data_IF_651688342737
#
_entry.id   IF_651688342737
#
_cell.length_a   1.000
_cell.length_b   1.000
_cell.length_c   1.000
_cell.angle_alpha   90.00
_cell.angle_beta   90.00
_cell.angle_gamma   90.00
#
_symmetry.space_group_name_H-M   'P 1'
#
loop_
_entity.id
_entity.type
_entity.pdbx_description
1 polymer ?
#
# COMPACT_ATOMS: atom_id res chain seq x y z
N UNK A 1 -14.90 10.95 -17.43
CA UNK A 1 -13.95 10.61 -16.05
C UNK A 1 -13.40 11.62 -15.58
N UNK A 2 -13.94 12.08 -14.55
CA UNK A 2 -12.81 13.03 -13.91
C UNK A 2 -12.49 12.71 -12.84
N UNK A 3 -10.86 12.66 -12.72
CA UNK A 3 -10.21 11.89 -11.70
C UNK A 3 -9.75 13.56 -11.60
N UNK A 4 -10.33 14.19 -10.79
CA UNK A 4 -9.35 15.54 -10.29
C UNK A 4 -9.49 15.52 -8.66
N UNK A 5 -7.97 15.18 -7.73
CA UNK A 5 -7.34 15.94 -7.62
C UNK A 5 -5.44 15.49 -8.08
N UNK A 6 -5.00 16.17 -8.97
CA UNK A 6 -3.95 15.71 -9.34
C UNK A 6 -2.61 16.34 -8.94
N UNK A 7 -1.72 16.15 -7.85
CA UNK A 7 -1.47 16.57 -6.53
C UNK A 7 0.26 16.56 -7.25
N UNK A 8 1.18 17.02 -7.50
CA UNK A 8 2.98 16.78 -7.43
C UNK A 8 3.36 16.03 -6.33
N UNK A 9 4.31 14.79 -6.40
CA UNK A 9 4.26 14.01 -5.22
C UNK A 9 5.30 15.07 -4.42
N UNK A 10 5.80 14.87 -3.39
CA UNK A 10 6.58 16.08 -2.68
C UNK A 10 7.77 14.71 -1.70
N UNK A 11 9.03 14.89 -2.37
CA UNK A 11 9.81 13.96 -1.69
C UNK A 11 10.48 14.53 -0.55
N UNK A 12 10.56 13.44 0.63
CA UNK A 12 11.30 14.23 1.81
C UNK A 12 12.44 13.18 1.46
N UNK A 13 13.52 13.84 1.55
CA UNK A 13 14.98 13.71 1.87
C UNK A 13 15.47 13.07 2.93
N UNK A 14 15.46 13.69 4.16
CA UNK A 14 15.44 13.89 5.27
C UNK A 14 14.95 13.46 6.70
N UNK A 15 15.17 12.87 7.55
CA UNK A 15 14.36 12.42 8.82
C UNK A 15 14.23 10.94 8.67
N UNK A 16 12.83 10.57 9.34
CA UNK A 16 12.47 9.54 9.67
C UNK A 16 11.60 9.05 8.23
N UNK A 17 11.57 7.65 8.12
CA UNK A 17 10.43 7.78 6.50
C UNK A 17 9.18 8.04 6.93
N UNK A 18 8.77 8.63 6.18
CA UNK A 18 7.27 9.14 6.21
C UNK A 18 6.41 8.59 4.70
N UNK A 19 5.22 8.44 4.74
CA UNK A 19 4.21 8.38 4.03
C UNK A 19 2.73 8.80 4.28
N UNK A 20 2.72 10.09 3.78
CA UNK A 20 1.69 10.78 3.74
C UNK A 20 0.58 11.13 2.82
N UNK A 21 -0.51 10.46 2.42
CA UNK A 21 -1.24 10.75 0.89
C UNK A 21 -2.59 10.96 1.55
N UNK A 22 -3.24 12.53 1.46
CA UNK A 22 -4.50 12.57 1.48
C UNK A 22 -5.62 12.56 0.21
N UNK A 23 -6.38 11.96 0.23
CA UNK A 23 -7.99 11.92 -0.55
C UNK A 23 -7.28 11.13 -1.74
N UNK A 24 -6.29 9.96 -1.10
CA UNK A 24 -6.29 9.27 -2.45
C UNK A 24 -6.92 8.10 -3.44
N UNK A 25 -7.40 8.69 -4.83
CA UNK A 25 -8.30 7.79 -5.33
C UNK A 25 -7.75 6.84 -6.29
N UNK A 26 -8.40 5.40 -6.60
CA UNK A 26 -7.52 4.45 -6.96
C UNK A 26 -8.21 4.06 -8.42
N UNK A 27 -6.82 4.00 -9.21
CA UNK A 27 -7.52 4.36 -11.18
C UNK A 27 -8.02 3.59 -11.60
N UNK A 28 -9.31 2.21 -10.84
CA UNK A 28 -9.61 1.34 -11.10
C UNK A 28 -10.85 1.38 -10.42
N UNK A 29 -11.14 2.01 -9.16
CA UNK A 29 -12.24 2.90 -9.16
C UNK A 29 -13.22 3.44 -9.69
N UNK A 30 -13.85 2.94 -10.43
CA UNK A 30 -14.61 3.35 -11.26
C UNK A 30 -15.85 3.82 -10.98
N UNK A 31 -16.84 4.97 -11.20
CA UNK A 31 -17.76 5.48 -10.99
C UNK A 31 -18.77 4.94 -11.39
N UNK A 32 -19.42 3.57 -10.52
CA UNK A 32 -20.52 2.79 -10.76
C UNK A 32 -21.99 3.54 -10.66
N UNK A 33 -23.07 3.07 -11.39
CA UNK A 33 -24.47 3.87 -10.91
C UNK A 33 -24.32 3.10 -9.21
N UNK A 34 -24.37 4.02 -8.14
CA UNK A 34 -24.80 3.53 -6.98
C UNK A 34 -23.57 3.49 -5.76
N UNK A 35 -22.48 3.72 -6.08
CA UNK A 35 -21.35 3.78 -4.87
C UNK A 35 -20.13 4.87 -4.85
N UNK A 36 -20.37 5.70 -4.44
CA UNK A 36 -19.31 7.03 -4.04
C UNK A 36 -17.95 6.14 -3.29
N UNK A 37 -17.11 6.76 -3.95
CA UNK A 37 -15.65 6.43 -4.05
C UNK A 37 -15.07 6.78 -2.88
N UNK A 38 -15.06 6.33 -1.59
CA UNK A 38 -14.54 6.84 -0.53
C UNK A 38 -13.31 6.95 0.03
N UNK A 39 -12.77 8.29 -0.33
CA UNK A 39 -10.81 8.16 0.14
C UNK A 39 -10.15 7.89 0.91
N UNK A 40 -9.24 6.55 1.59
CA UNK A 40 -8.57 6.61 2.64
C UNK A 40 -7.47 7.31 3.07
N UNK A 41 -7.50 8.36 3.59
CA UNK A 41 -6.22 8.96 3.68
C UNK A 41 -5.12 7.86 4.58
N UNK A 42 -3.74 8.58 4.60
CA UNK A 42 -2.75 7.58 5.36
C UNK A 42 -1.74 8.55 5.44
N UNK A 43 -1.20 8.26 6.37
CA UNK A 43 -0.14 8.53 7.67
C UNK A 43 0.64 7.41 8.12
N UNK A 44 1.63 7.45 7.69
CA UNK A 44 3.04 5.96 8.28
C UNK A 44 3.76 6.95 8.53
N UNK A 45 4.95 6.71 9.20
CA UNK A 45 5.90 6.83 9.94
C UNK A 45 5.80 8.85 10.14
N UNK A 46 7.17 9.30 10.29
CA UNK A 46 7.36 10.55 10.85
C UNK A 46 7.96 10.88 12.51
N UNK A 47 7.92 11.76 13.08
CA UNK A 47 8.60 11.75 14.35
C UNK A 47 7.51 11.34 15.07
N UNK A 48 5.97 11.26 14.76
CA UNK A 48 5.07 11.08 15.81
C UNK A 48 3.78 10.66 15.51
N UNK A 49 4.35 9.83 13.94
CA UNK A 49 3.18 8.75 13.94
C UNK A 49 3.49 7.21 13.47
N UNK A 50 2.56 6.40 13.54
CA UNK A 50 2.87 4.96 13.47
C UNK A 50 3.71 4.86 12.22
N UNK A 51 4.76 4.06 12.34
CA UNK A 51 5.27 3.06 11.44
C UNK A 51 4.73 1.75 10.91
N UNK A 52 3.34 1.08 10.98
CA UNK A 52 2.40 0.18 10.88
C UNK A 52 1.58 0.77 11.13
N UNK A 53 0.65 0.30 10.11
CA UNK A 53 -1.15 0.58 10.18
C UNK A 53 -1.67 -1.52 10.61
N UNK A 54 -2.23 -1.75 11.23
CA UNK A 54 -3.06 -2.70 11.02
C UNK A 54 -4.42 -2.48 10.48
N UNK A 55 -4.97 -2.97 9.45
CA UNK A 55 -6.20 -2.70 8.64
C UNK A 55 -6.95 -4.34 9.37
N UNK A 56 -8.00 -3.79 9.89
CA UNK A 56 -9.13 -4.93 10.10
C UNK A 56 -10.84 -4.55 9.63
N UNK A 57 -10.98 -5.70 9.49
CA UNK A 57 -12.51 -5.54 8.88
C UNK A 57 -13.33 -6.65 8.45
N UNK A 58 -14.32 -6.50 7.77
CA UNK A 58 -14.95 -8.06 7.55
C UNK A 58 -14.67 -8.47 6.06
N UNK A 59 -14.48 -9.93 5.89
CA UNK A 59 -13.63 -9.82 4.45
C UNK A 59 -14.34 -9.71 3.26
N UNK A 60 -15.22 -8.40 2.87
CA UNK A 60 -15.77 -7.91 2.14
C UNK A 60 -15.48 -6.56 1.71
N UNK A 61 -14.99 -6.05 2.73
CA UNK A 61 -13.88 -4.59 3.25
C UNK A 61 -13.47 -3.81 2.20
N UNK A 62 -13.23 -2.52 2.42
CA UNK A 62 -12.58 -1.75 1.59
C UNK A 62 -11.10 -1.87 1.60
N UNK A 63 -10.40 -2.99 2.48
CA UNK A 63 -8.81 -3.05 3.10
C UNK A 63 -8.16 -3.37 2.22
N UNK A 64 -8.54 -4.48 0.95
CA UNK A 64 -7.65 -4.81 -0.22
C UNK A 64 -7.75 -3.42 -1.13
N UNK A 65 -8.64 -2.65 -1.34
CA UNK A 65 -8.96 -1.32 -2.15
C UNK A 65 -8.09 -0.08 -1.47
N UNK A 66 -8.08 -0.03 -0.22
CA UNK A 66 -6.94 0.90 0.33
C UNK A 66 -5.52 0.48 0.39
N UNK A 67 -4.76 -0.81 0.33
CA UNK A 67 -3.72 -0.92 0.31
C UNK A 67 -3.09 -1.24 -1.36
N UNK A 68 -4.09 -1.43 -1.46
CA UNK A 68 -3.75 -1.12 -3.14
C UNK A 68 -3.64 0.44 -3.65
N UNK A 69 -4.63 1.11 -3.03
CA UNK A 69 -4.40 2.76 -3.63
C UNK A 69 -2.97 2.86 -3.28
N UNK A 70 -2.47 3.02 -1.51
CA UNK A 70 -0.96 3.08 -1.29
C UNK A 70 0.02 2.46 -2.31
N UNK A 71 -0.11 1.05 -2.91
CA UNK A 71 0.95 0.69 -3.78
C UNK A 71 0.68 1.33 -4.74
N UNK A 72 -0.04 1.84 -5.47
CA UNK A 72 -0.74 2.77 -6.89
C UNK A 72 0.17 4.14 -6.43
N UNK A 73 0.28 5.06 -5.35
CA UNK A 73 0.34 5.67 -4.67
C UNK A 73 1.95 5.98 -5.27
N UNK A 74 2.36 4.84 -3.95
CA UNK A 74 3.98 4.94 -4.22
C UNK A 74 4.20 4.85 -5.07
N UNK A 75 4.25 4.10 -6.07
CA UNK A 75 4.44 3.44 -7.20
C UNK A 75 4.83 4.80 -7.87
N UNK A 76 3.19 5.16 -8.47
CA UNK A 76 3.41 6.40 -9.37
C UNK A 76 4.51 7.74 -8.80
N UNK A 77 4.31 7.84 -7.98
CA UNK A 77 5.16 9.29 -7.27
C UNK A 77 6.46 9.00 -7.58
N UNK A 78 6.97 7.72 -7.37
CA UNK A 78 8.72 7.24 -7.73
C UNK A 78 8.72 7.16 -9.17
N UNK A 79 7.71 6.89 -9.97
CA UNK A 79 7.81 6.76 -11.46
C UNK A 79 8.04 8.66 -11.88
N UNK A 80 7.57 9.37 -11.02
CA UNK A 80 7.67 11.11 -11.16
C UNK A 80 6.32 11.64 -12.43
N UNK A 81 4.82 10.85 -11.80
CA UNK A 81 3.96 11.01 -12.45
C UNK A 81 3.36 11.67 -11.40
N UNK A 82 1.95 12.31 -11.91
CA UNK A 82 1.07 13.36 -10.73
C UNK A 82 -0.14 12.07 -9.95
N UNK A 83 -0.40 12.01 -8.73
CA UNK A 83 -1.38 10.82 -8.01
C UNK A 83 -2.58 11.67 -8.61
N UNK A 84 -3.48 11.09 -8.53
CA UNK A 84 -5.08 11.43 -8.59
C UNK A 84 -5.42 11.08 -6.57
N UNK A 85 -4.65 12.04 -6.10
CA UNK A 85 -4.99 12.35 -4.77
C UNK A 85 -5.30 14.36 -4.45
N UNK A 86 -5.14 14.65 -3.59
CA UNK A 86 -5.18 15.69 -2.88
C UNK A 86 -3.75 16.73 -2.17
N UNK A 87 -3.04 15.57 -1.51
CA UNK A 87 -1.86 16.02 -1.36
C UNK A 87 -0.80 14.50 -1.25
N UNK A 88 0.47 14.14 -1.70
CA UNK A 88 1.28 13.35 -1.08
C UNK A 88 2.49 13.56 -1.00
N UNK A 89 3.48 13.63 0.28
CA UNK A 89 4.44 13.54 0.70
C UNK A 89 5.12 12.07 1.30
N UNK A 90 6.20 12.17 0.57
CA UNK A 90 6.65 10.68 0.94
C UNK A 90 8.14 10.76 0.83
N UNK A 91 9.07 9.72 1.89
CA UNK A 91 10.28 9.46 1.65
C UNK A 91 10.43 8.63 0.85
N UNK A 92 11.43 8.82 -0.07
CA UNK A 92 11.57 7.98 -0.95
C UNK A 92 12.11 6.34 -0.63
N UNK A 93 10.77 4.80 -0.99
CA UNK A 93 10.63 3.81 -0.81
C UNK A 93 12.32 2.61 -1.10
N UNK A 94 13.12 1.93 -1.10
CA UNK A 94 13.97 1.40 -1.73
C UNK A 94 13.12 -0.08 -2.46
N UNK A 95 12.52 -0.82 -1.72
CA UNK A 95 11.76 -1.49 -1.50
C UNK A 95 10.54 -2.06 -1.83
N UNK A 96 9.27 -2.46 -2.42
CA UNK A 96 8.07 -2.60 -2.28
C UNK A 96 7.91 -4.11 -1.70
N UNK A 97 7.67 -4.66 -0.37
CA UNK A 97 7.42 -6.06 -0.05
C UNK A 97 5.93 -6.35 -0.38
N UNK A 98 5.61 -7.53 -0.73
CA UNK A 98 3.95 -7.36 -0.77
C UNK A 98 3.84 -9.69 -0.55
N UNK A 99 3.22 -9.62 0.18
CA UNK A 99 2.63 -10.92 0.80
C UNK A 99 1.30 -11.12 0.85
N UNK A 100 1.11 -10.87 -0.35
CA UNK A 100 -0.59 -11.06 -0.48
C UNK A 100 -1.49 -12.74 -0.53
N UNK A 101 -1.91 -13.12 0.20
CA UNK A 101 -2.16 -14.57 -0.07
C UNK A 101 -2.05 -15.69 -1.10
N UNK A 102 -1.72 -16.68 -1.19
CA UNK A 102 -1.27 -17.42 -2.25
C UNK A 102 -2.51 -18.09 -2.41
N UNK A 103 -3.09 -18.48 -3.97
CA UNK A 103 -3.92 -19.25 -4.70
C UNK A 103 -3.04 -20.62 -4.07
N UNK A 104 -3.85 -21.48 -3.72
CA UNK A 104 -3.55 -23.26 -3.65
C UNK A 104 -2.64 -23.61 -4.07
N UNK A 105 -1.03 -23.98 -4.17
CA UNK A 105 -0.30 -24.08 -4.94
C UNK A 105 -0.24 -25.75 -4.46
N UNK A 106 -1.12 -26.43 -4.84
CA UNK A 106 -1.59 -27.98 -5.00
C UNK A 106 -0.25 -28.49 -5.34
N UNK A 107 0.33 -28.13 -6.50
CA UNK A 107 1.21 -28.88 -8.09
C UNK A 107 2.58 -28.70 -7.16
N UNK A 108 2.83 -27.85 -5.86
CA UNK A 108 4.39 -27.79 -5.69
C UNK A 108 4.47 -29.40 -4.13
N UNK A 109 3.74 -29.44 -3.79
CA UNK A 109 3.80 -30.63 -2.73
C UNK A 109 4.45 -30.36 -1.27
N UNK A 110 4.67 -28.90 -1.13
CA UNK A 110 5.38 -27.86 0.22
C UNK A 110 3.33 -27.37 0.66
N UNK A 111 3.38 -27.80 1.88
CA UNK A 111 2.59 -27.08 2.99
C UNK A 111 2.18 -25.48 2.62
N UNK A 112 1.06 -25.24 2.32
CA UNK A 112 1.14 -23.95 2.05
C UNK A 112 1.41 -22.76 3.01
N UNK A 113 1.70 -22.99 4.51
CA UNK A 113 1.97 -22.33 5.78
C UNK A 113 3.11 -22.26 5.77
N UNK A 114 4.03 -23.29 5.29
CA UNK A 114 5.85 -23.48 5.11
C UNK A 114 6.31 -21.96 3.96
N UNK A 115 5.24 -21.93 3.01
CA UNK A 115 5.39 -21.18 1.82
C UNK A 115 5.35 -19.72 2.17
N UNK A 116 4.20 -19.75 2.83
CA UNK A 116 3.92 -18.43 3.51
C UNK A 116 4.86 -17.66 4.85
N UNK A 117 5.82 -18.97 5.56
CA UNK A 117 6.42 -18.35 6.51
C UNK A 117 8.06 -18.07 5.93
N UNK A 118 8.28 -18.92 4.83
CA UNK A 118 9.76 -18.88 4.09
C UNK A 118 9.32 -17.22 3.10
N UNK A 119 8.32 -17.04 2.70
CA UNK A 119 8.29 -15.54 2.25
C UNK A 119 8.37 -14.31 3.18
N UNK A 120 7.48 -14.45 4.43
CA UNK A 120 7.67 -13.95 5.96
C UNK A 120 9.28 -13.88 6.23
N UNK A 121 9.71 -15.02 6.12
CA UNK A 121 10.94 -14.98 7.22
C UNK A 121 12.08 -13.81 5.65
N UNK A 122 11.99 -14.23 4.31
CA UNK A 122 12.56 -13.23 3.33
C UNK A 122 12.21 -12.18 3.70
N UNK A 123 11.05 -11.59 3.69
CA UNK A 123 10.98 -9.76 4.29
C UNK A 123 11.18 -9.54 5.49
N UNK A 124 11.21 -10.24 5.82
CA UNK A 124 12.05 -9.93 7.62
C UNK A 124 13.70 -9.45 7.53
N UNK A 125 14.09 -10.51 6.29
CA UNK A 125 15.74 -10.42 6.37
C UNK A 125 16.01 -9.56 5.20
N UNK A 126 15.33 -8.65 4.45
CA UNK A 126 15.57 -8.17 3.38
C UNK A 126 14.90 -6.92 3.66
N UNK A 127 14.19 -6.66 4.32
CA UNK A 127 13.32 -5.31 4.63
C UNK A 127 14.42 -4.21 5.42
N UNK A 128 14.20 -3.07 5.40
CA UNK A 128 15.07 -1.80 5.71
C UNK A 128 13.89 -0.56 6.23
N UNK A 129 14.96 0.10 7.15
CA UNK A 129 13.98 1.28 7.05
C UNK A 129 13.44 2.06 5.98
N UNK A 130 13.48 1.71 5.18
CA UNK A 130 13.19 2.27 3.66
C UNK A 130 12.07 1.74 2.95
N UNK A 131 11.83 0.61 3.62
CA UNK A 131 11.02 -0.75 2.53
C UNK A 131 9.62 -0.32 3.26
N UNK A 132 8.93 -0.69 2.12
CA UNK A 132 7.39 -0.80 2.64
C UNK A 132 6.73 -1.58 2.27
N UNK A 133 6.41 -2.71 3.83
CA UNK A 133 6.07 -3.61 3.75
C UNK A 133 4.52 -3.92 3.70
N UNK A 134 3.38 -5.32 2.64
CA UNK A 134 2.69 -5.23 3.10
C UNK A 134 2.06 -6.73 3.33
N UNK A 135 1.28 -7.25 4.06
CA UNK A 135 1.17 -8.50 4.70
C UNK A 135 -0.35 -7.90 4.57
N UNK A 136 -0.87 -9.17 3.98
CA UNK A 136 -2.12 -9.33 3.56
C UNK A 136 -2.26 -11.16 4.12
N UNK A 137 -3.40 -10.95 5.23
CA UNK A 137 -4.27 -12.51 5.21
C UNK A 137 -5.13 -12.53 4.75
N UNK A 138 -5.34 -13.60 4.11
CA UNK A 138 -6.71 -14.54 3.89
C UNK A 138 -6.98 -15.70 4.49
N UNK A 139 -8.04 -15.58 5.22
CA UNK A 139 -8.65 -16.82 5.88
C UNK A 139 -9.34 -16.78 5.03
#
# INVERSE_FOLDING_TARGET
MVIEPCCRPHFLSEGPSVLQVRGPRHPCAVPGIGSEFIPNDTVLGGANEPTMILLTGPNMGDESTSLRQFCFAVIMAQLGCHLPAESCALTPFNRVFRRIGANDNILAGLLTFMVELAETSRILGEATLRSLVILQYRQ
#
